data_IF_674964294055
#
_entry.id   IF_674964294055
#
_cell.length_a   1.000
_cell.length_b   1.000
_cell.length_c   1.000
_cell.angle_alpha   90.00
_cell.angle_beta   90.00
_cell.angle_gamma   90.00
#
_symmetry.space_group_name_H-M   'P 1'
#
loop_
_entity.id
_entity.type
_entity.pdbx_description
1 polymer ?
#
# COMPACT_ATOMS: atom_id res chain seq x y z
N UNK A 1 33.41 1.74 -25.03
CA UNK A 1 32.50 0.74 -24.62
C UNK A 1 32.07 0.55 -22.88
N UNK A 2 33.36 1.08 -22.19
CA UNK A 2 33.21 0.90 -20.66
C UNK A 2 32.48 2.02 -19.99
N UNK A 3 32.51 3.39 -20.56
CA UNK A 3 31.85 4.50 -20.44
C UNK A 3 30.22 4.58 -20.85
N UNK A 4 29.94 4.01 -22.37
CA UNK A 4 28.82 3.62 -22.06
C UNK A 4 28.01 2.21 -21.22
N UNK A 5 28.33 1.12 -20.60
CA UNK A 5 28.32 0.42 -20.07
C UNK A 5 27.88 0.79 -18.94
N UNK A 6 28.77 1.94 -18.24
CA UNK A 6 28.71 2.68 -16.57
C UNK A 6 27.41 3.33 -17.11
N UNK A 7 27.00 4.05 -17.94
CA UNK A 7 26.21 5.38 -17.92
C UNK A 7 24.69 4.26 -18.45
N UNK A 8 24.55 2.92 -19.26
CA UNK A 8 23.41 2.49 -18.95
C UNK A 8 23.65 1.60 -17.30
N UNK A 9 24.21 1.34 -16.65
CA UNK A 9 24.23 0.78 -15.22
C UNK A 9 23.43 1.66 -14.79
N UNK A 10 23.97 3.04 -14.91
CA UNK A 10 24.18 4.18 -14.06
C UNK A 10 22.44 4.45 -14.25
N UNK A 11 21.72 4.69 -15.73
CA UNK A 11 20.72 4.75 -15.57
C UNK A 11 19.33 3.75 -15.14
N UNK A 12 19.90 2.10 -15.24
CA UNK A 12 19.58 0.81 -14.35
C UNK A 12 19.34 1.53 -13.02
N UNK A 13 20.35 1.87 -12.36
CA UNK A 13 20.08 2.19 -11.04
C UNK A 13 20.07 3.42 -10.53
N UNK A 14 19.65 4.39 -11.29
CA UNK A 14 19.15 5.64 -11.38
C UNK A 14 19.92 6.54 -10.97
N UNK A 15 21.45 6.90 -10.94
CA UNK A 15 22.07 8.08 -10.78
C UNK A 15 22.22 8.43 -11.67
N UNK A 16 22.03 9.94 -11.56
CA UNK A 16 21.99 10.94 -12.59
C UNK A 16 24.02 11.12 -13.23
N UNK A 17 24.32 11.24 -13.93
CA UNK A 17 25.86 11.68 -13.96
C UNK A 17 25.82 13.05 -13.44
N UNK A 18 26.63 13.37 -12.88
CA UNK A 18 26.97 15.04 -12.49
C UNK A 18 25.70 14.99 -10.90
N UNK A 19 26.06 15.15 -9.51
CA UNK A 19 25.50 15.02 -8.41
C UNK A 19 24.78 16.66 -8.42
N UNK A 20 23.63 16.27 -8.53
CA UNK A 20 22.40 17.30 -7.97
C UNK A 20 20.92 16.93 -7.38
N UNK A 21 20.68 15.63 -7.35
CA UNK A 21 19.47 14.68 -6.76
C UNK A 21 19.52 13.54 -6.74
N UNK A 22 18.44 13.08 -5.90
CA UNK A 22 18.54 11.90 -5.23
C UNK A 22 19.05 10.68 -6.55
N UNK A 23 19.48 9.88 -6.14
CA UNK A 23 19.85 8.33 -7.20
C UNK A 23 18.50 7.90 -7.69
N UNK A 24 17.35 7.90 -6.62
CA UNK A 24 16.15 7.08 -7.01
C UNK A 24 14.77 7.80 -7.30
N UNK A 25 14.36 7.95 -8.52
CA UNK A 25 12.79 8.68 -9.26
C UNK A 25 11.89 7.92 -8.00
N UNK A 26 11.41 8.74 -6.55
CA UNK A 26 10.34 8.15 -5.80
C UNK A 26 9.63 8.68 -6.25
N UNK A 27 8.19 7.66 -6.14
CA UNK A 27 6.54 7.92 -6.66
C UNK A 27 5.98 8.99 -5.61
N UNK A 28 6.28 9.52 -4.30
CA UNK A 28 5.85 9.92 -3.55
C UNK A 28 7.41 10.54 -2.74
N UNK A 29 7.55 11.58 -2.61
CA UNK A 29 8.87 12.93 -2.74
C UNK A 29 8.58 13.83 -1.30
N UNK A 30 7.79 13.93 -0.07
CA UNK A 30 7.61 14.76 0.49
C UNK A 30 7.03 13.71 1.42
N UNK A 31 8.19 14.30 3.00
CA UNK A 31 7.84 13.48 4.19
C UNK A 31 6.45 13.03 4.75
N UNK A 32 6.15 14.20 4.61
CA UNK A 32 4.20 14.53 5.03
C UNK A 32 3.76 13.63 4.05
N UNK A 33 3.73 12.56 3.11
CA UNK A 33 3.02 11.96 2.26
C UNK A 33 3.15 10.55 3.33
N UNK A 34 3.75 10.44 3.44
CA UNK A 34 4.58 8.95 4.17
C UNK A 34 4.09 8.59 5.56
N UNK A 35 3.83 10.48 6.44
CA UNK A 35 3.05 10.35 7.89
C UNK A 35 1.71 9.70 7.16
N UNK A 36 0.79 10.10 6.20
CA UNK A 36 -0.50 9.94 5.71
C UNK A 36 -0.74 8.57 5.74
N UNK A 37 0.22 8.35 4.69
CA UNK A 37 -0.04 6.45 3.97
C UNK A 37 0.33 5.45 5.62
N UNK A 38 0.77 5.92 6.51
CA UNK A 38 1.24 5.15 7.88
C UNK A 38 0.22 5.81 8.93
N UNK A 39 -0.64 6.94 9.06
CA UNK A 39 -1.62 7.22 9.45
C UNK A 39 -3.03 6.26 8.96
N UNK A 40 -3.22 5.95 7.74
CA UNK A 40 -4.26 5.65 6.87
C UNK A 40 -4.05 3.76 7.35
N UNK A 41 -2.67 3.12 7.21
CA UNK A 41 -2.54 1.82 7.35
C UNK A 41 -2.49 1.54 8.92
N UNK A 42 -2.54 2.48 10.24
CA UNK A 42 -3.08 2.88 11.44
C UNK A 42 -4.55 3.05 11.66
N UNK A 43 -5.26 3.98 11.16
CA UNK A 43 -6.29 3.56 11.04
C UNK A 43 -7.17 2.43 11.17
N UNK A 44 -6.93 1.84 9.64
CA UNK A 44 -7.48 1.06 8.93
C UNK A 44 -7.22 -0.39 9.76
N UNK A 45 -6.07 -0.24 10.24
CA UNK A 45 -5.69 -1.71 11.64
C UNK A 45 -6.47 -1.89 12.47
N UNK A 46 -7.08 -0.34 13.17
CA UNK A 46 -7.63 -0.44 14.30
C UNK A 46 -9.32 -0.18 13.86
N UNK A 47 -9.87 0.09 13.01
CA UNK A 47 -11.33 0.55 12.68
C UNK A 47 -11.93 -0.64 11.37
N UNK A 48 -11.36 -1.51 11.09
CA UNK A 48 -11.69 -2.40 10.00
C UNK A 48 -12.90 -3.33 10.49
N UNK A 49 -13.98 -3.07 9.48
CA UNK A 49 -14.93 -4.05 9.72
C UNK A 49 -15.29 -5.51 9.45
N UNK A 50 -14.09 -5.93 9.21
CA UNK A 50 -13.93 -7.58 9.17
C UNK A 50 -12.68 -7.60 9.20
N UNK A 51 -12.53 -9.13 10.04
CA UNK A 51 -11.26 -9.77 9.87
C UNK A 51 -10.45 -9.95 8.92
N UNK A 52 -9.05 -10.28 8.90
CA UNK A 52 -8.09 -10.77 7.90
C UNK A 52 -7.02 -10.25 6.56
N UNK A 53 -6.38 -10.43 6.32
CA UNK A 53 -6.02 -9.99 5.15
C UNK A 53 -6.59 -9.08 4.07
N UNK A 54 -7.39 -10.60 3.59
CA UNK A 54 -8.53 -9.58 1.94
C UNK A 54 -9.18 -8.17 2.59
N UNK A 55 -9.80 -8.74 3.86
CA UNK A 55 -10.85 -7.25 4.07
C UNK A 55 -9.95 -5.91 4.34
N UNK A 56 -8.47 -6.79 5.11
CA UNK A 56 -7.62 -5.61 5.19
C UNK A 56 -7.31 -4.54 3.95
N UNK A 57 -6.88 -5.39 2.96
CA UNK A 57 -6.56 -4.82 1.84
C UNK A 57 -7.56 -3.61 1.24
N UNK A 58 -8.74 -4.43 0.85
CA UNK A 58 -9.31 -3.80 -0.05
C UNK A 58 -10.16 -2.86 1.24
N UNK A 59 -10.02 -2.49 2.66
CA UNK A 59 -10.26 -1.74 3.24
C UNK A 59 -9.45 0.04 3.47
N UNK A 60 -8.10 -0.79 3.24
CA UNK A 60 -6.70 0.50 2.85
C UNK A 60 -6.98 0.90 1.66
N UNK A 61 -7.35 0.56 0.79
CA UNK A 61 -7.51 0.80 -0.52
C UNK A 61 -9.13 1.59 -0.94
N UNK A 62 -9.86 1.25 -0.16
CA UNK A 62 -11.21 1.76 -0.31
C UNK A 62 -10.82 3.51 0.29
N UNK A 63 -10.60 2.94 1.74
CA UNK A 63 -10.20 4.75 2.50
C UNK A 63 -9.16 5.12 2.07
N UNK A 64 -8.25 4.99 1.24
CA UNK A 64 -7.22 5.89 0.35
C UNK A 64 -8.07 6.64 -0.98
N UNK A 65 -9.13 6.30 -1.38
CA UNK A 65 -10.00 6.95 -2.17
C UNK A 65 -10.84 7.91 -1.58
N UNK A 66 -11.55 7.32 -0.15
CA UNK A 66 -12.18 7.94 0.09
C UNK A 66 -12.14 9.18 1.28
N UNK A 67 -10.40 9.24 1.81
CA UNK A 67 -9.55 9.26 3.11
C UNK A 67 -10.11 10.89 2.54
N UNK A 68 -10.79 11.69 1.88
CA UNK A 68 -10.64 13.41 1.33
C UNK A 68 -12.07 13.76 2.32
N UNK A 69 -13.15 12.79 1.50
CA UNK A 69 -14.50 13.68 2.56
C UNK A 69 -15.48 12.31 2.54
N UNK A 70 -14.84 11.38 2.93
CA UNK A 70 -15.81 9.75 3.06
C UNK A 70 -16.58 9.32 1.32
N UNK A 71 -16.22 10.13 0.61
CA UNK A 71 -16.58 9.92 -0.65
C UNK A 71 -15.78 9.51 -1.76
N UNK A 72 -16.17 8.35 -2.65
CA UNK A 72 -15.07 8.37 -3.77
C UNK A 72 -15.74 7.65 -4.92
N UNK A 73 -14.87 6.83 -6.02
CA UNK A 73 -15.24 6.68 -6.85
C UNK A 73 -14.54 4.53 -7.13
N UNK A 74 -14.96 3.86 -6.94
CA UNK A 74 -14.63 2.79 -7.23
C UNK A 74 -15.17 2.08 -8.90
N UNK A 75 -14.32 1.41 -9.54
CA UNK A 75 -14.69 0.23 -10.90
C UNK A 75 -14.24 -0.87 -10.95
N UNK A 76 -14.99 -2.09 -11.21
CA UNK A 76 -15.03 -3.26 -11.35
C UNK A 76 -13.18 -3.84 -11.21
N UNK A 77 -12.77 -2.82 -12.09
CA UNK A 77 -10.72 -3.17 -11.96
C UNK A 77 -10.20 -3.50 -10.96
N UNK A 78 -10.68 -1.66 -9.95
CA UNK A 78 -9.84 -1.61 -8.81
C UNK A 78 -9.78 -2.91 -7.79
N UNK A 79 -11.17 -3.54 -7.92
CA UNK A 79 -11.43 -5.10 -6.75
C UNK A 79 -11.19 -6.08 -7.75
N UNK A 80 -11.21 -5.98 -8.88
CA UNK A 80 -10.83 -7.55 -9.52
C UNK A 80 -8.95 -7.69 -9.47
N UNK A 81 -8.76 -6.61 -9.65
CA UNK A 81 -7.07 -6.17 -9.48
C UNK A 81 -6.49 -6.79 -8.47
N UNK A 82 -7.27 -6.87 -7.09
CA UNK A 82 -6.84 -7.23 -5.97
C UNK A 82 -6.54 -9.13 -5.10
N UNK A 83 -6.19 -9.41 -4.84
CA UNK A 83 -5.58 -10.93 -4.55
C UNK A 83 -7.12 -11.37 -4.07
N UNK A 84 -8.01 -11.12 -4.04
CA UNK A 84 -9.62 -11.50 -3.33
C UNK A 84 -9.81 -12.77 -3.55
N UNK A 85 -10.02 -13.62 -2.97
CA UNK A 85 -10.67 -15.32 -3.48
C UNK A 85 -12.16 -15.18 -4.10
N UNK A 86 -12.97 -14.40 -3.06
CA UNK A 86 -14.35 -13.69 -3.41
C UNK A 86 -14.82 -11.90 -3.22
N UNK A 87 -14.32 -11.23 -4.28
CA UNK A 87 -14.74 -9.97 -4.32
C UNK A 87 -15.97 -9.57 -4.05
N UNK A 88 -16.89 -10.56 -4.67
CA UNK A 88 -18.37 -10.17 -4.72
C UNK A 88 -18.74 -10.00 -3.36
N UNK A 89 -18.69 -11.20 -2.60
CA UNK A 89 -19.35 -11.35 -1.31
C UNK A 89 -18.50 -10.92 -0.66
N UNK A 90 -16.96 -10.59 -0.56
CA UNK A 90 -16.30 -9.50 0.50
C UNK A 90 -16.94 -8.27 0.18
N UNK A 91 -17.22 -7.37 -0.70
CA UNK A 91 -18.44 -5.93 -0.82
C UNK A 91 -19.24 -6.00 -0.33
N UNK A 92 -19.91 -7.26 -0.53
CA UNK A 92 -21.22 -7.71 -0.12
C UNK A 92 -21.11 -7.48 1.22
N UNK A 93 -20.13 -8.19 2.21
CA UNK A 93 -20.24 -7.98 3.67
C UNK A 93 -19.79 -6.46 4.06
N UNK A 94 -18.71 -5.68 3.15
CA UNK A 94 -18.49 -4.42 3.62
C UNK A 94 -20.03 -3.22 3.66
N UNK A 95 -20.84 -3.86 2.63
CA UNK A 95 -22.23 -3.18 2.42
C UNK A 95 -22.86 -3.37 3.46
N UNK A 96 -23.14 -4.88 3.88
CA UNK A 96 -24.02 -5.08 4.84
C UNK A 96 -23.86 -4.65 6.20
N UNK A 97 -22.36 -4.34 6.94
CA UNK A 97 -21.93 -4.15 7.88
C UNK A 97 -22.27 -2.80 8.03
N UNK A 98 -22.97 -2.04 6.88
CA UNK A 98 -22.86 -0.21 7.15
C UNK A 98 -21.71 0.35 6.81
N UNK A 99 -20.56 -0.13 6.73
CA UNK A 99 -19.28 0.55 6.77
C UNK A 99 -18.85 0.38 5.55
N UNK A 100 -19.52 0.41 4.32
CA UNK A 100 -19.56 0.91 2.66
C UNK A 100 -20.56 1.24 2.13
N UNK A 101 -20.83 2.40 2.25
CA UNK A 101 -22.26 2.36 1.56
C UNK A 101 -21.84 2.53 -0.64
N UNK A 102 -22.57 1.83 -1.69
CA UNK A 102 -22.26 2.17 -2.59
C UNK A 102 -23.59 2.64 -3.25
N UNK A 103 -23.34 3.47 -4.36
CA UNK A 103 -24.25 3.76 -5.27
C UNK A 103 -25.10 2.62 -6.37
N UNK A 104 -26.09 1.49 -6.34
CA UNK A 104 -26.04 0.83 -7.42
C UNK A 104 -26.19 -0.68 -6.36
N UNK A 105 -26.66 -1.70 -6.52
CA UNK A 105 -25.98 -2.89 -6.28
C UNK A 105 -24.34 -3.42 -6.62
N UNK A 106 -23.82 -4.50 -5.72
CA UNK A 106 -22.60 -4.91 -5.64
C UNK A 106 -22.12 -5.88 -7.07
N UNK A 107 -23.21 -6.05 -7.68
CA UNK A 107 -22.94 -6.85 -8.74
C UNK A 107 -22.70 -5.99 -9.94
N UNK A 108 -23.49 -4.50 -10.12
CA UNK A 108 -23.49 -3.54 -10.51
C UNK A 108 -21.91 -2.68 -10.50
N UNK A 109 -21.23 -2.71 -9.10
CA UNK A 109 -19.98 -2.29 -9.44
C UNK A 109 -18.83 -3.35 -9.97
N UNK A 110 -19.17 -4.68 -9.37
CA UNK A 110 -18.01 -5.51 -9.99
C UNK A 110 -18.28 -5.26 -11.38
N UNK A 111 -19.39 -5.44 -12.17
CA UNK A 111 -19.67 -4.92 -13.57
C UNK A 111 -19.22 -3.60 -14.51
N UNK A 112 -19.11 -2.62 -13.17
CA UNK A 112 -18.49 -1.31 -13.76
C UNK A 112 -17.33 -1.06 -14.29
N UNK A 113 -17.60 0.38 -15.36
CA UNK A 113 -16.38 0.68 -15.73
C UNK A 113 -15.80 2.06 -15.77
N UNK A 114 -14.55 1.90 -16.18
CA UNK A 114 -13.77 3.33 -16.05
C UNK A 114 -14.62 4.80 -16.44
N UNK A 115 -15.44 4.45 -17.52
CA UNK A 115 -16.78 5.54 -18.18
C UNK A 115 -17.69 5.69 -17.41
N UNK A 116 -18.15 4.64 -16.88
CA UNK A 116 -19.31 4.68 -15.68
C UNK A 116 -18.89 3.98 -14.30
N UNK A 117 -18.34 4.68 -13.44
CA UNK A 117 -17.46 4.60 -12.53
C UNK A 117 -18.48 4.31 -11.14
N UNK A 118 -18.87 3.52 -10.37
CA UNK A 118 -19.68 3.12 -9.20
C UNK A 118 -19.28 4.67 -7.86
N UNK A 119 -19.86 5.02 -7.66
CA UNK A 119 -19.63 6.28 -6.56
C UNK A 119 -19.92 4.94 -5.29
N UNK A 120 -18.94 5.52 -4.40
CA UNK A 120 -19.30 5.15 -2.78
C UNK A 120 -18.69 5.93 -1.85
N UNK A 121 -19.06 5.23 -0.62
CA UNK A 121 -19.52 6.36 0.57
C UNK A 121 -18.60 5.30 1.77
N UNK A 122 -17.93 5.93 2.92
CA UNK A 122 -17.52 5.60 3.62
C UNK A 122 -17.98 6.64 4.79
N UNK A 123 -18.85 5.84 5.48
CA UNK A 123 -19.78 7.30 6.80
C UNK A 123 -18.75 7.89 7.98
N UNK A 124 -17.92 6.92 8.10
CA UNK A 124 -16.81 6.88 9.40
C UNK A 124 -15.58 7.73 8.76
N UNK A 125 -15.24 8.32 7.65
CA UNK A 125 -14.06 9.00 6.95
C UNK A 125 -15.20 9.94 6.62
N UNK A 126 -16.54 10.54 6.45
CA UNK A 126 -17.25 12.08 6.00
C UNK A 126 -16.68 12.71 7.34
N UNK A 127 -16.43 13.95 6.67
CA UNK A 127 -16.09 14.97 7.83
C UNK A 127 -17.67 15.81 8.05
N UNK A 128 -18.14 16.32 9.41
CA UNK A 128 -19.24 16.85 9.90
C UNK A 128 -18.30 18.49 10.65
N UNK A 129 -19.77 19.56 10.55
CA UNK A 129 -19.67 20.24 11.83
C UNK A 129 -18.08 20.36 12.88
N UNK A 130 -18.71 19.18 13.73
CA UNK A 130 -18.11 19.17 14.96
C UNK A 130 -16.69 17.84 14.86
N UNK A 131 -16.27 17.11 13.55
CA UNK A 131 -15.71 15.86 13.60
C UNK A 131 -15.10 16.37 11.98
N UNK A 132 -13.68 17.04 11.76
CA UNK A 132 -13.32 16.94 10.73
C UNK A 132 -12.60 15.42 10.02
N UNK A 133 -13.03 14.45 10.52
CA UNK A 133 -12.63 13.00 9.86
C UNK A 133 -11.31 12.78 10.70
N UNK A 134 -10.60 11.47 9.95
CA UNK A 134 -9.15 11.41 10.59
C UNK A 134 -8.02 11.29 9.93
N UNK A 135 -8.65 12.30 8.69
CA UNK A 135 -7.53 12.61 7.92
C UNK A 135 -7.52 13.69 7.46
N UNK A 136 -6.91 14.39 7.06
CA UNK A 136 -6.32 16.34 6.84
C UNK A 136 -5.87 16.13 5.37
N UNK A 137 -6.25 15.22 4.57
CA UNK A 137 -6.03 15.03 3.28
C UNK A 137 -6.69 16.03 1.90
N UNK A 138 -5.36 16.55 1.56
CA UNK A 138 -5.65 17.61 0.91
C UNK A 138 -5.77 17.20 -0.77
N UNK A 139 -6.81 17.76 -1.35
CA UNK A 139 -6.94 17.61 -2.62
C UNK A 139 -6.07 17.15 -3.80
N UNK A 140 -4.76 17.95 -3.32
CA UNK A 140 -3.83 17.25 -4.22
C UNK A 140 -3.08 16.21 -3.94
N UNK A 141 -3.18 15.75 -2.89
CA UNK A 141 -2.18 14.26 -2.06
C UNK A 141 -2.90 13.30 -2.03
N UNK A 142 -4.61 13.44 -2.11
CA UNK A 142 -4.92 12.10 -2.33
C UNK A 142 -5.03 10.93 -3.26
N UNK A 143 -4.95 11.62 -4.24
CA UNK A 143 -4.94 10.58 -5.76
C UNK A 143 -3.53 10.46 -6.15
N UNK A 144 -2.59 11.09 -5.44
CA UNK A 144 -1.05 10.82 -5.28
C UNK A 144 -0.61 9.14 -4.04
N UNK A 145 -1.21 9.35 -3.31
CA UNK A 145 -1.41 8.88 -1.45
C UNK A 145 -1.88 6.70 -2.63
N UNK A 146 -3.14 7.67 -2.93
CA UNK A 146 -4.44 6.36 -4.14
C UNK A 146 -3.39 5.54 -4.90
N UNK A 147 -2.83 6.34 -5.87
CA UNK A 147 -2.15 5.90 -6.83
C UNK A 147 -0.49 5.38 -6.42
N UNK A 148 -0.10 5.81 -5.64
CA UNK A 148 1.14 5.05 -4.79
C UNK A 148 0.79 3.72 -4.31
N UNK A 149 -0.07 3.10 -3.86
CA UNK A 149 -0.78 2.30 -2.92
C UNK A 149 -1.32 1.28 -4.23
N UNK A 150 -1.86 1.41 -4.83
CA UNK A 150 -2.10 1.02 -6.25
C UNK A 150 -0.67 -0.06 -7.15
N UNK A 151 0.30 1.33 -7.18
CA UNK A 151 1.26 0.68 -7.97
C UNK A 151 2.05 -0.35 -6.99
N UNK A 152 1.81 -0.60 -5.43
CA UNK A 152 2.94 -0.98 -4.65
C UNK A 152 1.66 -2.74 -4.52
N UNK A 153 0.66 -2.67 -4.48
CA UNK A 153 -0.17 -3.41 -4.29
C UNK A 153 -0.14 -4.34 -5.70
N UNK A 154 -0.11 -3.86 -6.51
CA UNK A 154 -0.33 -4.06 -8.12
C UNK A 154 1.08 -4.45 -9.02
N UNK A 155 2.22 -4.41 -8.09
CA UNK A 155 3.14 -4.76 -8.82
C UNK A 155 3.36 -5.88 -9.59
N UNK A 156 4.73 -5.87 -10.64
CA UNK A 156 4.50 -7.04 -11.71
C UNK A 156 4.78 -7.83 -10.83
N UNK A 157 5.43 -8.18 -10.73
CA UNK A 157 6.39 -9.59 -9.87
C UNK A 157 5.28 -10.14 -9.19
N UNK A 158 4.60 -8.82 -7.87
CA UNK A 158 3.69 -9.44 -6.94
C UNK A 158 2.51 -10.37 -7.44
N UNK A 159 1.94 -9.94 -8.81
CA UNK A 159 0.51 -9.67 -9.00
C UNK A 159 1.29 -11.05 -10.21
N UNK A 160 2.82 -11.54 -10.94
CA UNK A 160 2.73 -12.21 -11.86
C UNK A 160 2.44 -13.57 -10.91
N UNK A 161 3.47 -13.68 -10.10
CA UNK A 161 3.62 -14.81 -8.46
C UNK A 161 2.40 -14.99 -8.15
N UNK A 162 1.66 -14.22 -8.48
CA UNK A 162 -0.10 -14.77 -7.81
C UNK A 162 -0.39 -14.69 -6.32
N UNK A 163 0.49 -13.35 -5.54
CA UNK A 163 1.11 -13.49 -4.01
C UNK A 163 -0.45 -12.93 -3.76
N UNK A 164 -0.67 -13.22 -2.31
CA UNK A 164 -1.66 -12.85 -1.56
C UNK A 164 -1.88 -12.04 -0.90
N UNK A 165 -2.98 -11.57 -0.54
CA UNK A 165 -3.33 -9.97 0.04
C UNK A 165 -2.23 -10.15 1.03
N UNK A 166 -2.16 -10.52 2.34
CA UNK A 166 -1.58 -10.43 3.37
C UNK A 166 0.39 -10.44 2.62
N UNK A 167 0.98 -10.55 1.94
CA UNK A 167 1.55 -10.55 0.94
C UNK A 167 1.71 -9.03 0.58
N UNK A 168 0.89 -8.37 -0.16
CA UNK A 168 0.42 -7.28 -0.86
C UNK A 168 0.71 -5.90 0.46
N UNK A 169 -0.12 -6.54 1.20
CA UNK A 169 -0.14 -5.92 2.61
C UNK A 169 1.12 -5.63 3.47
N UNK A 170 1.63 -6.61 3.43
CA UNK A 170 3.11 -6.26 4.04
C UNK A 170 4.32 -5.73 3.46
N UNK A 171 4.15 -5.92 1.54
CA UNK A 171 4.66 -4.80 0.74
C UNK A 171 4.47 -3.56 0.74
N UNK A 172 3.16 -3.12 1.14
CA UNK A 172 2.79 -1.90 1.30
C UNK A 172 3.14 -1.35 2.53
N UNK A 173 3.02 -1.87 3.35
CA UNK A 173 3.65 -1.47 5.44
C UNK A 173 5.38 -0.99 5.22
N UNK A 174 5.88 -2.45 4.31
CA UNK A 174 7.16 -2.07 4.32
C UNK A 174 7.90 -0.65 3.49
N UNK A 175 7.08 -0.77 2.07
CA UNK A 175 7.21 0.68 1.56
C UNK A 175 7.44 1.45 2.12
N UNK A 176 6.04 1.78 3.42
CA UNK A 176 6.24 2.82 4.23
C UNK A 176 7.39 3.11 5.08
N UNK A 177 7.97 2.26 5.62
CA UNK A 177 9.06 2.07 6.21
C UNK A 177 10.44 2.02 6.14
N UNK A 178 10.67 2.29 4.90
CA UNK A 178 12.32 2.39 4.25
C UNK A 178 12.81 3.57 4.57
N UNK A 179 14.35 3.69 4.48
CA UNK A 179 15.43 4.79 4.55
C UNK A 179 15.51 5.30 2.57
N UNK A 180 16.10 5.72 3.00
CA UNK A 180 16.87 6.35 1.46
C UNK A 180 17.44 5.58 0.75
N UNK A 181 17.92 4.26 1.35
CA UNK A 181 18.83 3.24 0.69
C UNK A 181 17.72 1.86 0.75
N UNK A 182 16.64 2.00 0.93
CA UNK A 182 15.86 1.03 0.90
C UNK A 182 15.92 0.10 2.31
N UNK A 183 16.72 0.25 3.32
CA UNK A 183 16.28 -0.18 4.39
C UNK A 183 15.69 -0.05 5.32
N UNK A 184 15.10 -1.39 6.13
CA UNK A 184 13.79 -1.04 6.60
C UNK A 184 14.14 -0.57 8.58
N UNK A 185 13.12 0.22 8.21
CA UNK A 185 13.31 1.06 9.62
C UNK A 185 14.33 2.55 9.90
N UNK A 186 14.34 3.14 10.76
CA UNK A 186 15.12 4.47 11.11
C UNK A 186 16.60 3.86 10.90
N UNK A 187 17.60 4.42 9.75
CA UNK A 187 19.25 3.58 10.01
C UNK A 187 18.87 2.06 9.37
N UNK A 188 17.84 1.54 9.30
CA UNK A 188 18.24 0.25 9.31
C UNK A 188 17.88 -0.74 10.31
N UNK A 189 17.27 0.05 11.75
CA UNK A 189 17.65 -1.05 12.88
C UNK A 189 15.78 -2.01 12.51
N UNK A 190 15.20 -2.00 11.65
CA UNK A 190 13.88 -2.80 11.27
C UNK A 190 12.51 -2.02 11.60
N UNK A 191 11.47 -2.58 11.35
CA UNK A 191 10.18 -2.73 11.68
C UNK A 191 9.64 -3.48 12.77
N UNK A 192 9.17 -2.76 13.84
CA UNK A 192 8.21 -3.64 14.60
C UNK A 192 7.37 -5.06 14.54
N UNK A 193 7.63 -6.16 14.81
CA UNK A 193 6.44 -7.49 14.04
C UNK A 193 5.28 -7.07 14.87
N UNK A 194 4.87 -6.65 15.78
CA UNK A 194 3.61 -6.57 16.16
C UNK A 194 3.23 -5.05 15.38
N UNK A 195 3.60 -4.11 14.86
CA UNK A 195 2.95 -3.05 13.98
C UNK A 195 2.93 -3.61 12.43
N UNK A 196 3.57 -4.55 12.04
CA UNK A 196 3.69 -5.48 10.55
C UNK A 196 2.15 -6.22 10.71
N UNK A 197 1.99 -7.09 11.86
CA UNK A 197 1.32 -8.29 11.98
C UNK A 197 -0.42 -7.60 12.10
N UNK A 198 -0.43 -6.21 13.07
CA UNK A 198 -1.77 -5.44 12.96
C UNK A 198 -1.86 -4.94 11.80
N UNK A 199 -0.94 -4.19 10.95
CA UNK A 199 -0.98 -3.42 10.10
C UNK A 199 -1.80 -4.77 8.76
N UNK A 200 -1.12 -5.73 8.52
CA UNK A 200 -1.26 -6.84 7.65
C UNK A 200 -2.68 -7.39 8.14
N UNK A 201 -3.13 -7.25 9.30
CA UNK A 201 -4.22 -8.36 9.71
C UNK A 201 -3.59 -9.95 9.99
N UNK A 202 -2.59 -10.37 9.91
CA UNK A 202 -1.82 -11.56 10.07
C UNK A 202 -1.20 -12.02 11.52
N UNK A 203 -1.15 -13.11 11.70
CA UNK A 203 -0.51 -13.49 13.13
C UNK A 203 0.68 -13.57 13.20
N UNK A 204 1.86 -13.03 14.16
CA UNK A 204 3.03 -12.68 14.12
C UNK A 204 3.85 -13.67 13.49
N UNK A 205 3.49 -14.83 14.01
CA UNK A 205 3.88 -16.38 13.77
C UNK A 205 4.14 -16.44 11.94
N UNK A 206 3.18 -15.79 11.24
CA UNK A 206 3.01 -16.20 9.85
C UNK A 206 3.92 -14.92 9.12
N UNK A 207 4.48 -14.25 9.75
CA UNK A 207 5.31 -13.18 8.82
C UNK A 207 6.85 -13.78 8.31
N UNK A 208 7.40 -14.28 8.65
CA UNK A 208 7.93 -15.13 8.08
C UNK A 208 8.00 -15.62 6.49
N UNK A 209 6.63 -15.91 6.39
CA UNK A 209 5.95 -17.01 5.05
C UNK A 209 5.84 -16.34 4.31
N UNK A 210 5.26 -14.67 4.64
CA UNK A 210 5.29 -13.51 4.16
C UNK A 210 6.33 -13.01 3.11
N UNK A 211 7.35 -12.77 4.07
CA UNK A 211 8.89 -12.14 3.65
C UNK A 211 9.19 -12.85 3.05
N UNK A 212 9.16 -14.55 2.92
CA UNK A 212 9.52 -15.36 2.17
C UNK A 212 9.20 -14.85 0.88
N UNK A 213 7.95 -15.05 1.01
CA UNK A 213 7.14 -14.90 -0.67
C UNK A 213 7.66 -13.09 -1.13
N UNK A 214 7.64 -12.22 -0.32
CA UNK A 214 8.87 -10.82 -0.82
C UNK A 214 10.32 -11.46 -1.71
N UNK A 215 10.79 -11.72 -0.10
CA UNK A 215 12.02 -12.11 -0.88
C UNK A 215 12.31 -12.92 -2.19
N UNK A 216 11.40 -13.70 -2.42
CA UNK A 216 11.37 -15.01 -4.02
C UNK A 216 10.64 -13.79 -5.04
N UNK A 217 9.74 -12.94 -4.63
CA UNK A 217 9.41 -11.90 -5.77
C UNK A 217 10.43 -10.93 -5.93
N UNK A 218 11.71 -10.83 -5.28
CA UNK A 218 12.89 -10.07 -5.59
C UNK A 218 12.09 -8.36 -4.85
N UNK A 219 11.31 -8.62 -4.01
CA UNK A 219 11.14 -6.90 -3.12
C UNK A 219 11.89 -6.73 -2.27
N UNK A 220 12.18 -7.96 -1.70
CA UNK A 220 13.20 -7.94 0.06
C UNK A 220 14.26 -8.49 -0.19
N UNK A 221 15.37 -7.87 -0.17
CA UNK A 221 16.55 -8.77 0.57
C UNK A 221 17.23 -8.54 1.70
N UNK A 222 18.09 -9.30 1.85
CA UNK A 222 19.17 -9.43 3.63
C UNK A 222 17.82 -9.37 4.51
N UNK A 223 16.76 -10.22 4.36
CA UNK A 223 15.41 -10.31 5.47
C UNK A 223 16.13 -10.94 6.21
N UNK A 224 15.24 -10.60 7.86
CA UNK A 224 15.55 -11.15 9.03
C UNK A 224 14.27 -11.20 10.03
N UNK A 225 13.60 -11.59 10.16
CA UNK A 225 12.83 -11.89 10.88
C UNK A 225 12.98 -12.19 12.63
N UNK A 226 13.22 -11.38 13.27
CA UNK A 226 13.40 -11.76 14.69
C UNK A 226 12.26 -11.89 15.60
N UNK A 227 12.23 -11.93 16.92
CA UNK A 227 10.56 -11.96 17.47
C UNK A 227 10.02 -10.58 17.90
N UNK A 228 11.00 -9.16 17.63
CA UNK A 228 10.56 -8.35 17.28
C UNK A 228 10.44 -7.57 16.85
N UNK A 229 11.34 -7.71 15.62
CA UNK A 229 11.75 -6.50 14.35
C UNK A 229 12.27 -7.29 12.98
N UNK A 230 11.25 -7.18 11.80
CA UNK A 230 12.07 -7.09 10.91
C UNK A 230 13.06 -6.35 10.10
N UNK A 231 14.18 -6.71 9.59
CA UNK A 231 15.37 -6.42 9.02
C UNK A 231 15.12 -6.44 7.62
N UNK A 232 15.98 -5.29 6.76
CA UNK A 232 16.26 -6.27 5.92
C UNK A 232 16.55 -4.88 4.39
N UNK A 233 16.51 -5.02 3.72
CA UNK A 233 16.14 -4.14 2.56
C UNK A 233 15.38 -4.38 0.91
N UNK A 234 14.68 -3.25 0.80
CA UNK A 234 13.68 -3.33 -0.36
C UNK A 234 15.07 -3.10 -1.49
N UNK A 235 14.62 -3.83 -2.34
CA UNK A 235 15.39 -4.24 -3.59
C UNK A 235 15.39 -2.98 -4.42
N UNK A 236 16.62 -2.98 -5.19
CA UNK A 236 16.33 -1.88 -6.52
C UNK A 236 15.77 -1.24 -7.10
N UNK A 237 14.71 -2.62 -7.48
CA UNK A 237 13.36 -2.23 -8.67
C UNK A 237 12.54 -1.58 -7.60
N UNK A 238 12.16 -1.84 -6.32
CA UNK A 238 11.22 -1.27 -6.17
C UNK A 238 11.29 -0.20 -4.78
N UNK A 239 12.63 0.51 -5.12
CA UNK A 239 13.04 1.52 -4.06
C UNK A 239 12.13 2.34 -5.09
N UNK A 240 11.79 2.81 -6.12
CA UNK A 240 10.86 4.12 -6.38
C UNK A 240 9.66 4.35 -5.49
N UNK A 241 9.33 3.00 -5.06
CA UNK A 241 8.09 2.64 -4.47
C UNK A 241 7.95 3.10 -3.00
N UNK A 242 9.40 2.97 -1.91
CA UNK A 242 9.73 3.32 -0.87
C UNK A 242 9.78 4.39 -0.21
N UNK A 243 9.84 4.75 1.21
CA UNK A 243 9.99 5.69 1.63
C UNK A 243 11.27 5.65 1.68
N UNK A 244 12.06 7.04 2.00
CA UNK A 244 13.17 7.28 2.27
C UNK A 244 13.10 8.37 3.79
N UNK A 245 12.70 7.08 4.74
CA UNK A 245 13.05 8.09 5.88
C UNK A 245 14.40 8.42 6.35
N UNK A 246 14.72 9.32 6.73
CA UNK A 246 15.75 9.91 7.31
C UNK A 246 16.42 9.57 9.09
#
# INVERSE_FOLDING_TARGET
>A
AAATARLQHLHRIGQAPDGEGPAVARLLTAPAQWNHARSVLAHVAENAPLPGAEARLLVVMVTLRTAQSGVGNLVGQDIKGLPLSDPEQLVGQLVESGWLGISGTVEELIASRPENPTQITVPSLTPDEDDPGPFTFGRKLRPKLSGWAQRVVGEKKLRKGKTEAGVRLLALALATGSDGEGRLGPGGEGIGVDTLSSWCAVDPGDLPALVDRLTAADWLAEADVTDTLLTGRLTERVLPLGCPLT
#
